data_IF_423647569525
#
_entry.id   IF_423647569525
#
_cell.length_a   1.000
_cell.length_b   1.000
_cell.length_c   1.000
_cell.angle_alpha   90.00
_cell.angle_beta   90.00
_cell.angle_gamma   90.00
#
_symmetry.space_group_name_H-M   'P 1'
#
loop_
_entity.id
_entity.type
_entity.pdbx_description
1 polymer ?
#
# COMPACT_ATOMS: atom_id res chain seq x y z
N UNK A 1 3.51 20.08 -1.25
CA UNK A 1 2.46 19.87 -0.11
C UNK A 1 2.19 18.56 -0.51
N UNK A 2 1.63 17.64 0.61
CA UNK A 2 1.06 16.73 0.79
C UNK A 2 0.14 16.67 1.53
N UNK A 3 -1.25 16.25 1.18
CA UNK A 3 -2.03 15.74 1.74
C UNK A 3 -2.66 14.15 1.80
N UNK A 4 -3.02 14.13 3.27
CA UNK A 4 -3.67 12.88 3.52
C UNK A 4 -5.36 12.95 4.26
N UNK A 5 -6.24 12.56 2.96
CA UNK A 5 -7.55 12.26 3.20
C UNK A 5 -8.16 10.88 4.28
N UNK A 6 -9.65 10.68 4.14
CA UNK A 6 -10.08 9.62 4.62
C UNK A 6 -9.46 8.19 3.86
N UNK A 7 -8.87 7.29 4.25
CA UNK A 7 -8.17 6.17 4.20
C UNK A 7 -8.24 5.12 5.03
N UNK A 8 -8.00 3.37 4.59
CA UNK A 8 -7.49 2.54 5.81
C UNK A 8 -6.05 2.72 5.23
N UNK A 9 -5.62 1.95 6.37
CA UNK A 9 -3.58 1.87 6.49
C UNK A 9 -3.06 2.84 6.24
N UNK A 10 -1.76 3.04 6.38
CA UNK A 10 -0.83 3.70 6.47
C UNK A 10 -0.01 4.61 5.64
N UNK A 11 -0.30 3.93 4.09
CA UNK A 11 0.61 3.73 2.88
C UNK A 11 0.84 5.58 2.31
N UNK A 12 -0.05 6.73 3.20
CA UNK A 12 -0.36 7.70 2.91
C UNK A 12 0.82 8.50 3.80
N UNK A 13 1.17 8.11 4.80
CA UNK A 13 2.17 8.70 6.07
C UNK A 13 3.51 8.19 5.50
N UNK A 14 4.00 7.43 5.05
CA UNK A 14 5.40 7.74 4.60
C UNK A 14 5.67 8.49 3.56
N UNK A 15 4.82 8.85 2.96
CA UNK A 15 4.71 9.46 1.61
C UNK A 15 5.03 11.22 2.57
N UNK A 16 4.49 11.58 3.48
CA UNK A 16 3.76 12.74 4.01
C UNK A 16 4.99 12.92 4.86
N UNK A 17 5.75 12.20 5.66
CA UNK A 17 7.23 12.16 6.15
C UNK A 17 8.16 12.80 5.28
N UNK A 18 8.29 11.80 3.85
CA UNK A 18 8.67 12.20 2.60
C UNK A 18 9.41 13.50 2.68
N UNK A 19 7.84 14.14 2.43
CA UNK A 19 7.56 15.66 1.68
C UNK A 19 8.23 16.64 2.91
N UNK A 20 7.91 16.43 4.50
CA UNK A 20 8.57 16.78 5.62
C UNK A 20 9.72 17.26 5.42
N UNK A 21 10.27 15.88 5.19
CA UNK A 21 12.05 15.63 5.39
C UNK A 21 12.69 16.94 4.43
N UNK A 22 11.58 17.03 2.93
CA UNK A 22 11.69 18.22 2.18
C UNK A 22 11.83 18.99 1.69
N UNK A 23 11.41 19.72 3.47
CA UNK A 23 10.41 21.27 3.70
C UNK A 23 9.36 21.55 3.29
N UNK A 24 8.88 20.48 2.73
CA UNK A 24 7.36 20.47 2.57
C UNK A 24 6.32 20.49 3.23
N UNK A 25 4.95 21.26 2.96
CA UNK A 25 4.18 21.18 4.13
C UNK A 25 3.41 20.30 3.89
N UNK A 26 2.91 19.86 4.91
CA UNK A 26 1.86 18.43 5.70
C UNK A 26 0.46 18.30 5.92
N UNK A 27 -0.61 18.14 5.10
CA UNK A 27 -1.93 18.44 5.38
C UNK A 27 -2.35 17.06 5.28
N UNK A 28 -3.79 17.00 6.47
CA UNK A 28 -4.26 16.32 6.83
C UNK A 28 -6.01 16.34 7.76
N UNK A 29 -6.79 15.22 6.88
CA UNK A 29 -8.18 15.78 7.36
C UNK A 29 -8.29 14.59 8.43
N UNK A 30 -9.00 16.11 9.23
CA UNK A 30 -9.52 15.83 10.57
C UNK A 30 -9.87 14.50 10.25
N UNK A 31 -9.69 13.74 11.45
CA UNK A 31 -9.65 12.32 11.82
C UNK A 31 -11.74 11.86 12.01
N UNK A 32 -11.99 13.27 12.49
CA UNK A 32 -13.09 12.88 13.39
C UNK A 32 -14.64 13.18 12.59
N UNK A 33 -14.27 13.67 10.79
CA UNK A 33 -14.97 13.57 10.05
C UNK A 33 -14.61 12.91 8.64
N UNK A 34 -13.22 12.31 8.91
CA UNK A 34 -13.13 11.20 8.03
C UNK A 34 -13.75 10.08 7.92
N UNK A 35 -14.14 9.21 6.86
CA UNK A 35 -15.40 8.27 6.21
C UNK A 35 -14.61 7.26 7.21
N UNK A 36 -13.12 6.96 7.09
CA UNK A 36 -12.21 5.90 7.69
C UNK A 36 -11.10 6.44 8.23
N UNK A 37 -10.82 7.22 9.42
CA UNK A 37 -10.05 7.64 10.30
C UNK A 37 -8.78 7.22 10.57
N UNK A 38 -8.14 5.72 9.83
CA UNK A 38 -6.94 5.45 10.36
C UNK A 38 -6.05 6.24 9.92
N UNK A 39 -6.13 6.23 8.38
CA UNK A 39 -4.85 6.48 7.89
C UNK A 39 -4.93 8.31 8.50
N UNK A 40 -5.97 9.08 8.68
CA UNK A 40 -5.13 10.40 8.91
C UNK A 40 -5.29 10.31 10.57
N UNK A 41 -5.10 9.18 11.24
CA UNK A 41 -4.60 9.15 12.95
C UNK A 41 -3.12 8.77 13.19
N UNK A 42 -2.83 8.08 11.99
CA UNK A 42 -1.10 7.20 11.68
C UNK A 42 -0.46 8.35 10.82
N UNK A 43 -0.61 8.95 10.08
CA UNK A 43 -0.21 10.46 9.55
C UNK A 43 0.48 11.35 10.69
N UNK A 44 -0.88 12.10 11.52
CA UNK A 44 -0.66 12.43 13.11
C UNK A 44 0.07 11.89 14.02
N UNK A 45 0.53 10.53 13.94
CA UNK A 45 1.05 10.24 14.90
C UNK A 45 2.52 10.03 14.52
N UNK A 46 2.89 9.97 13.23
CA UNK A 46 4.00 9.72 12.59
C UNK A 46 4.39 10.94 11.66
N UNK A 47 3.88 11.84 11.74
CA UNK A 47 4.23 12.83 10.28
C UNK A 47 4.10 13.98 11.27
N UNK A 48 5.27 14.87 10.92
CA UNK A 48 4.95 16.40 11.69
C UNK A 48 4.06 16.90 10.84
N UNK A 49 3.00 17.06 11.22
CA UNK A 49 1.99 17.56 10.11
C UNK A 49 1.47 18.94 10.63
N UNK A 50 1.81 19.70 9.63
CA UNK A 50 1.49 21.35 9.88
C UNK A 50 -0.02 21.72 9.93
N UNK A 51 -1.38 21.06 9.09
CA UNK A 51 -2.58 21.59 9.35
C UNK A 51 -3.30 20.20 9.34
N UNK A 52 -4.20 20.39 10.12
CA UNK A 52 -5.74 19.13 10.52
C UNK A 52 -6.63 20.16 10.43
N UNK A 53 -7.41 19.88 8.84
CA UNK A 53 -8.24 20.46 8.86
C UNK A 53 -9.90 19.51 7.81
N UNK A 54 -10.68 20.24 8.34
CA UNK A 54 -12.03 19.54 7.57
C UNK A 54 -11.67 19.55 6.25
N UNK A 55 -12.62 18.68 5.25
CA UNK A 55 -12.13 18.39 4.14
C UNK A 55 -12.36 19.77 3.00
N UNK A 56 -13.64 20.50 3.78
CA UNK A 56 -14.05 21.70 2.82
C UNK A 56 -12.75 22.76 3.12
N UNK A 57 -12.03 22.92 3.81
CA UNK A 57 -11.38 23.58 4.06
C UNK A 57 -9.93 23.76 3.63
N UNK A 58 -9.55 21.94 3.26
CA UNK A 58 -8.63 22.09 2.51
C UNK A 58 -8.10 22.08 1.51
N UNK A 59 -9.45 22.73 0.73
CA UNK A 59 -9.50 23.24 -0.69
C UNK A 59 -9.06 24.59 -0.51
N UNK A 60 -9.27 25.52 0.30
CA UNK A 60 -9.14 26.91 0.31
C UNK A 60 -7.20 27.05 0.52
N UNK A 61 -6.62 26.41 1.65
CA UNK A 61 -5.70 26.19 1.93
C UNK A 61 -4.66 25.68 0.74
N UNK A 62 -5.13 24.92 -0.44
CA UNK A 62 -4.51 24.43 -1.35
C UNK A 62 -4.20 25.59 -2.00
N UNK A 63 -5.39 25.80 -2.63
CA UNK A 63 -5.51 27.42 -3.56
C UNK A 63 -4.56 28.58 -2.74
N UNK A 64 -4.09 28.78 -1.22
CA UNK A 64 -3.35 29.44 -1.19
C UNK A 64 -1.83 29.43 -1.24
N UNK A 65 -1.71 28.24 -0.62
CA UNK A 65 -0.31 27.80 -1.11
C UNK A 65 0.19 27.47 -2.29
N UNK A 66 -0.87 27.23 -3.26
CA UNK A 66 -0.45 27.17 -4.65
C UNK A 66 0.16 28.79 -4.97
N UNK A 67 -0.37 29.94 -4.38
CA UNK A 67 0.08 30.93 -4.56
C UNK A 67 1.40 31.57 -3.90
N UNK A 68 2.01 30.91 -3.10
CA UNK A 68 2.86 31.67 -2.48
C UNK A 68 3.82 31.43 -2.80
N UNK A 69 5.38 32.35 -2.76
CA UNK A 69 6.52 32.20 -3.14
C UNK A 69 7.42 31.64 -2.26
N UNK A 70 7.73 30.57 -2.57
CA UNK A 70 8.69 29.92 -1.53
C UNK A 70 10.71 30.18 -2.09
N UNK A 71 10.97 30.34 -1.30
CA UNK A 71 12.91 30.77 -1.57
C UNK A 71 13.29 29.60 -1.91
N UNK A 72 14.28 29.65 -2.78
CA UNK A 72 14.87 28.47 -3.26
C UNK A 72 15.95 27.76 -2.54
N UNK A 73 15.01 27.42 -1.55
CA UNK A 73 16.10 26.54 -0.75
C UNK A 73 16.72 25.33 -1.03
N UNK A 74 18.30 25.17 -1.59
CA UNK A 74 18.40 23.93 -1.41
C UNK A 74 18.14 22.57 -0.83
N UNK A 75 17.05 21.61 -1.55
CA UNK A 75 16.92 20.94 -1.08
C UNK A 75 17.77 19.70 -0.57
N UNK A 76 17.54 18.81 0.18
CA UNK A 76 18.35 18.05 0.84
C UNK A 76 18.16 17.15 -0.22
N UNK A 77 19.20 16.67 -0.67
CA UNK A 77 19.27 15.56 -1.76
C UNK A 77 19.28 13.89 -0.67
N UNK A 78 17.78 13.51 -1.17
CA UNK A 78 17.89 12.23 -0.50
C UNK A 78 17.69 11.18 -2.10
N UNK A 79 18.92 10.43 -1.99
CA UNK A 79 18.75 9.67 -2.83
C UNK A 79 18.04 7.94 -3.06
N UNK A 80 17.14 7.75 -1.85
CA UNK A 80 16.24 6.92 -2.06
C UNK A 80 14.76 7.63 -2.49
N UNK A 81 14.80 8.36 -2.30
CA UNK A 81 13.40 9.56 -2.32
C UNK A 81 13.55 10.18 -3.77
N UNK A 82 14.45 10.15 -4.66
CA UNK A 82 14.35 10.34 -5.82
C UNK A 82 14.66 9.23 -6.48
N UNK A 83 15.07 7.87 -6.36
CA UNK A 83 14.18 7.13 -7.05
C UNK A 83 13.12 6.83 -6.76
N UNK A 84 12.40 6.98 -6.05
CA UNK A 84 10.55 6.43 -5.76
C UNK A 84 10.18 7.71 -6.38
N UNK A 85 10.25 9.20 -6.47
CA UNK A 85 9.93 10.08 -7.52
C UNK A 85 9.89 9.21 -8.87
N UNK A 86 11.41 8.87 -9.48
CA UNK A 86 11.51 8.39 -10.55
C UNK A 86 10.78 7.09 -11.05
N UNK A 87 10.66 6.39 -10.16
CA UNK A 87 9.64 5.07 -10.32
C UNK A 87 8.61 5.60 -10.63
N UNK A 88 8.15 6.16 -10.15
CA UNK A 88 6.81 6.87 -9.72
C UNK A 88 5.61 7.36 -11.27
N UNK A 89 7.38 8.16 -11.50
CA UNK A 89 7.23 8.81 -13.16
C UNK A 89 6.95 8.12 -14.29
N UNK A 90 6.89 6.56 -14.53
CA UNK A 90 7.03 5.97 -15.36
C UNK A 90 8.01 6.32 -16.32
N UNK A 91 9.47 6.15 -16.66
CA UNK A 91 10.09 6.68 -18.05
C UNK A 91 10.32 5.23 -18.44
N UNK A 92 9.91 3.93 -17.72
CA UNK A 92 10.53 2.67 -18.84
C UNK A 92 11.59 2.87 -18.90
N UNK A 93 12.54 3.52 -17.78
CA UNK A 93 14.04 2.84 -17.83
C UNK A 93 14.32 1.73 -16.94
N UNK A 94 14.93 1.03 -17.79
CA UNK A 94 15.35 -0.23 -16.89
C UNK A 94 16.72 -0.06 -15.94
N UNK A 95 16.21 0.50 -15.10
CA UNK A 95 17.51 0.87 -14.23
C UNK A 95 17.65 0.14 -13.32
N UNK A 96 18.61 -1.07 -13.69
CA UNK A 96 18.71 -1.90 -12.82
C UNK A 96 19.93 -1.85 -11.66
N UNK A 97 19.15 -1.00 -11.23
CA UNK A 97 19.62 -0.60 -9.74
C UNK A 97 19.20 -1.01 -8.76
N UNK A 98 19.58 -2.23 -7.63
CA UNK A 98 19.41 -2.97 -6.86
C UNK A 98 18.16 -2.36 -5.38
N UNK A 99 17.05 -2.34 -5.46
CA UNK A 99 16.02 -2.22 -4.70
C UNK A 99 16.47 -2.01 -3.53
N UNK A 100 16.42 -0.53 -2.76
CA UNK A 100 17.42 -0.43 -1.74
C UNK A 100 16.89 -1.33 -0.42
N UNK A 101 17.69 -1.48 0.10
CA UNK A 101 17.14 -1.73 1.70
C UNK A 101 17.98 -3.66 1.40
N UNK A 102 17.77 -4.59 2.52
CA UNK A 102 17.99 -6.19 2.72
C UNK A 102 16.92 -6.79 2.16
N UNK A 103 17.36 -7.95 1.52
CA UNK A 103 16.19 -8.79 1.35
C UNK A 103 15.69 -9.73 2.57
N UNK A 104 14.60 -9.19 2.19
CA UNK A 104 13.58 -9.95 3.15
C UNK A 104 12.80 -11.24 2.63
N UNK A 105 12.42 -12.16 3.67
CA UNK A 105 11.46 -13.66 3.15
C UNK A 105 10.28 -13.04 2.67
N UNK A 106 9.85 -11.98 2.50
CA UNK A 106 8.47 -11.41 2.50
C UNK A 106 8.71 -11.43 0.48
N UNK A 107 7.49 -12.30 0.19
CA UNK A 107 7.23 -12.00 -1.47
C UNK A 107 5.78 -11.02 -1.71
N UNK A 108 6.12 -10.13 -2.78
CA UNK A 108 5.62 -9.09 -3.45
C UNK A 108 4.09 -9.81 -3.25
N UNK A 109 2.89 -9.33 -2.91
CA UNK A 109 1.25 -9.62 -3.42
C UNK A 109 1.21 -9.27 -4.50
N UNK A 110 1.78 -8.52 -5.48
CA UNK A 110 1.12 -7.89 -6.59
C UNK A 110 2.22 -9.02 -7.83
N UNK A 111 3.64 -9.42 -7.49
CA UNK A 111 3.92 -9.70 -8.71
C UNK A 111 4.72 -11.02 -8.66
N UNK A 112 5.08 -11.40 -7.12
CA UNK A 112 5.67 -12.78 -6.41
C UNK A 112 7.02 -12.33 -6.28
N UNK A 113 7.44 -11.45 -6.76
CA UNK A 113 9.47 -11.01 -6.48
C UNK A 113 9.60 -10.98 -4.87
N UNK A 114 10.71 -11.01 -4.39
CA UNK A 114 11.19 -11.01 -3.30
C UNK A 114 11.40 -9.34 -2.85
N UNK A 115 10.83 -9.13 -1.60
CA UNK A 115 10.58 -7.49 -0.69
C UNK A 115 12.25 -7.62 -0.41
N UNK A 116 12.22 -6.14 -0.19
CA UNK A 116 13.61 -5.81 0.34
C UNK A 116 12.87 -5.00 1.11
N UNK A 117 13.98 -4.99 2.82
CA UNK A 117 13.60 -4.33 3.61
C UNK A 117 14.13 -3.09 4.23
N UNK A 118 13.45 -2.03 4.25
CA UNK A 118 14.02 -0.48 4.52
C UNK A 118 13.48 0.03 5.72
N UNK A 119 14.82 0.73 6.25
CA UNK A 119 14.11 1.43 7.83
C UNK A 119 14.31 2.53 7.59
N UNK A 120 13.48 3.71 7.64
CA UNK A 120 13.71 4.95 7.50
C UNK A 120 12.83 5.25 8.54
N UNK A 121 13.94 5.42 9.71
CA UNK A 121 13.73 5.99 11.08
C UNK A 121 13.43 5.32 11.49
N UNK A 122 11.94 4.97 12.53
CA UNK A 122 10.79 4.00 13.12
C UNK A 122 10.05 3.43 12.23
N UNK A 123 10.07 3.64 10.99
CA UNK A 123 9.01 3.14 10.13
C UNK A 123 10.00 1.94 8.83
N UNK A 124 9.44 0.90 9.10
CA UNK A 124 9.54 0.15 8.48
C UNK A 124 8.68 -0.76 7.14
N UNK A 125 9.24 -0.53 6.00
CA UNK A 125 9.57 -0.05 4.64
C UNK A 125 9.62 -1.71 3.93
N UNK A 126 8.05 -1.73 3.15
CA UNK A 126 9.42 -2.84 2.13
C UNK A 126 9.10 -2.74 0.19
N UNK A 127 10.12 -2.96 -0.51
CA UNK A 127 9.72 -2.56 -1.49
C UNK A 127 10.66 -4.15 -2.44
N UNK A 128 9.24 -3.75 -3.95
CA UNK A 128 10.30 -4.60 -4.59
C UNK A 128 10.81 -4.22 -5.30
N UNK A 129 11.87 -4.88 -6.49
CA UNK A 129 12.76 -4.92 -7.19
C UNK A 129 11.92 -4.07 -8.90
N UNK A 130 10.72 -4.54 -8.69
CA UNK A 130 9.91 -3.83 -9.91
C UNK A 130 8.78 -1.99 -9.10
N UNK A 131 9.21 -1.92 -8.15
CA UNK A 131 9.00 -0.84 -7.48
C UNK A 131 7.67 -0.83 -6.86
N UNK A 132 6.91 -1.53 -6.70
CA UNK A 132 5.83 -2.03 -5.85
C UNK A 132 6.57 -1.55 -3.96
N UNK A 133 5.78 -1.02 -3.54
CA UNK A 133 5.67 -0.60 -1.95
C UNK A 133 5.10 -0.98 -0.66
N UNK A 134 5.02 -1.22 0.54
CA UNK A 134 3.92 -1.65 1.67
C UNK A 134 4.57 -1.18 2.47
N UNK A 135 3.51 -0.38 3.34
CA UNK A 135 4.01 -0.87 5.14
C UNK A 135 3.90 -2.27 5.46
N UNK A 136 4.34 -2.55 6.71
CA UNK A 136 3.93 -3.50 7.30
C UNK A 136 2.61 -3.89 7.88
N UNK A 137 1.54 -3.09 7.65
CA UNK A 137 0.44 -2.83 8.50
C UNK A 137 -0.33 -3.85 6.76
N UNK A 138 0.05 -2.49 5.38
CA UNK A 138 -0.38 -2.68 4.10
C UNK A 138 0.15 -4.06 3.66
N UNK A 139 1.05 -4.49 4.17
CA UNK A 139 1.86 -6.07 3.87
C UNK A 139 1.05 -7.05 4.04
N UNK A 140 0.80 -7.03 5.59
CA UNK A 140 -0.19 -7.69 6.07
C UNK A 140 -1.56 -8.10 5.80
N UNK A 141 -2.01 -6.99 5.60
CA UNK A 141 -3.29 -6.77 5.04
C UNK A 141 -3.49 -7.64 3.29
N UNK A 142 -2.68 -7.42 2.44
CA UNK A 142 -2.51 -8.13 1.38
C UNK A 142 -1.74 -9.33 1.63
N UNK A 143 -1.37 -10.13 2.16
CA UNK A 143 -1.09 -11.03 2.48
C UNK A 143 -2.29 -12.23 3.18
N UNK A 144 -3.46 -11.55 4.09
CA UNK A 144 -4.84 -11.66 4.25
C UNK A 144 -5.54 -12.03 3.39
N UNK A 145 -5.25 -10.85 2.09
CA UNK A 145 -6.13 -10.90 1.00
C UNK A 145 -6.05 -12.41 0.26
N UNK A 146 -4.61 -12.32 0.33
CA UNK A 146 -4.19 -13.54 -0.50
C UNK A 146 -4.60 -14.74 0.47
N UNK A 147 -4.38 -15.32 1.04
CA UNK A 147 -4.77 -16.05 2.11
C UNK A 147 -6.50 -16.84 1.97
N UNK A 148 -7.08 -15.62 1.86
CA UNK A 148 -8.54 -15.73 2.14
C UNK A 148 -8.95 -15.97 0.51
N UNK A 149 -8.37 -15.57 -0.73
CA UNK A 149 -8.82 -15.92 -1.73
C UNK A 149 -8.33 -17.60 -1.93
N UNK A 150 -7.09 -17.96 -1.34
CA UNK A 150 -6.97 -19.06 -1.39
C UNK A 150 -7.90 -20.07 -0.49
N UNK A 151 -8.22 -19.67 0.44
CA UNK A 151 -9.15 -20.92 1.34
C UNK A 151 -10.64 -20.61 0.31
N UNK A 152 -10.61 -19.78 -0.48
CA UNK A 152 -12.24 -19.85 -1.71
C UNK A 152 -12.06 -20.75 -2.63
N UNK A 153 -10.99 -20.44 -2.93
CA UNK A 153 -10.53 -21.50 -4.26
C UNK A 153 -10.41 -23.04 -3.62
N UNK A 154 -10.03 -23.18 -2.69
CA UNK A 154 -9.91 -25.21 -1.74
C UNK A 154 -11.06 -25.18 -1.45
N UNK A 155 -11.85 -24.31 -0.83
CA UNK A 155 -13.33 -24.70 0.05
C UNK A 155 -14.00 -25.35 -1.73
N UNK A 156 -14.31 -24.22 -2.88
CA UNK A 156 -14.69 -24.60 -4.29
C UNK A 156 -14.29 -26.06 -4.89
N UNK A 157 -12.99 -25.83 -4.72
CA UNK A 157 -12.45 -27.35 -5.31
C UNK A 157 -12.92 -28.49 -4.05
N UNK A 158 -13.23 -28.06 -3.42
CA UNK A 158 -13.31 -29.70 -2.23
C UNK A 158 -15.19 -29.98 -2.98
N UNK A 159 -16.09 -28.29 -2.99
CA UNK A 159 -17.52 -28.56 -2.97
C UNK A 159 -17.73 -29.11 -4.52
N UNK A 160 -16.86 -28.58 -5.25
CA UNK A 160 -17.14 -29.93 -6.95
C UNK A 160 -16.87 -31.18 -6.87
N UNK A 161 -15.53 -31.24 -6.25
CA UNK A 161 -15.24 -33.03 -6.02
C UNK A 161 -16.10 -33.59 -5.30
N UNK A 162 -16.81 -33.28 -3.95
CA UNK A 162 -17.75 -33.73 -3.46
C UNK A 162 -18.73 -34.37 -4.28
N UNK A 163 -19.29 -32.96 -5.00
CA UNK A 163 -20.54 -33.34 -6.33
C UNK A 163 -20.35 -34.61 -7.47
N UNK A 164 -19.00 -34.33 -7.98
CA UNK A 164 -18.65 -35.04 -8.57
C UNK A 164 -18.64 -36.70 -8.21
N UNK A 165 -17.92 -36.45 -6.65
CA UNK A 165 -17.58 -38.00 -6.62
C UNK A 165 -19.52 -38.72 -6.18
N UNK A 166 -20.60 -37.84 -5.39
CA UNK A 166 -21.91 -38.24 -5.18
C UNK A 166 -22.39 -38.74 -6.85
N UNK A 167 -22.34 -38.00 -8.11
CA UNK A 167 -22.76 -38.23 -9.63
C UNK A 167 -21.86 -39.88 -9.44
N UNK A 168 -20.69 -39.97 -9.73
CA UNK A 168 -20.19 -41.03 -10.11
C UNK A 168 -20.74 -42.37 -8.69
N UNK A 169 -20.52 -41.87 -8.09
CA UNK A 169 -21.40 -43.19 -6.98
C UNK A 169 -23.09 -43.84 -7.82
N UNK A 170 -24.05 -42.55 -7.82
CA UNK A 170 -25.25 -42.78 -8.17
C UNK A 170 -25.35 -43.39 -9.93
N UNK A 171 -24.56 -43.24 -10.91
CA UNK A 171 -23.85 -43.96 -12.14
C UNK A 171 -23.83 -45.06 -11.73
N UNK A 172 -22.75 -45.64 -10.70
CA UNK A 172 -22.87 -46.92 -10.40
C UNK A 172 -23.53 -47.52 -9.81
N UNK A 173 -24.39 -46.88 -8.61
CA UNK A 173 -25.64 -47.89 -8.06
C UNK A 173 -27.00 -47.86 -9.32
N UNK A 174 -26.72 -46.98 -10.51
CA UNK A 174 -28.19 -47.20 -11.95
C UNK A 174 -27.59 -48.33 -12.30
N UNK A 175 -26.08 -48.64 -12.86
CA UNK A 175 -25.77 -49.37 -13.83
C UNK A 175 -25.72 -51.00 -12.55
N UNK A 176 -25.61 -50.93 -11.72
CA UNK A 176 -25.52 -52.44 -10.97
C UNK A 176 -27.26 -53.15 -10.90
N UNK A 177 -28.09 -52.00 -10.78
CA UNK A 177 -29.58 -52.25 -10.82
C UNK A 177 -30.26 -53.13 -12.08
N UNK A 178 -29.28 -52.59 -13.30
CA UNK A 178 -29.73 -53.07 -14.36
C UNK A 178 -29.64 -54.40 -14.89
N UNK A 179 -28.93 -55.14 -14.23
CA UNK A 179 -28.15 -56.43 -14.35
C UNK A 179 -28.63 -57.10 -13.42
#
# INVERSE_FOLDING_TARGET
VGVVLSGSLDDGTAGLVSIKQLGGICVVQDPNEAICGDMPRNALQNADVDHCLKVASIAELLVRLSREQVADTKRPHNQLLEREARIALDDGSQDVTPAPGEPSQFSCPACGGVLNEIHDGDLLRFRCRVGHAWSSESLLAKQSDGLEAALWVALRALEEQATLSDRMADRSRRRGQQA
#
